data_IF_787061798103
#
_entry.id   IF_787061798103
#
_cell.length_a   1.000
_cell.length_b   1.000
_cell.length_c   1.000
_cell.angle_alpha   90.00
_cell.angle_beta   90.00
_cell.angle_gamma   90.00
#
_symmetry.space_group_name_H-M   'P 1'
#
loop_
_entity.id
_entity.type
_entity.pdbx_description
1 polymer ?
#
# COMPACT_ATOMS: atom_id res chain seq x y z
N UNK A 1 -16.79 12.83 -7.07
CA UNK A 1 -16.78 11.14 -8.07
C UNK A 1 -16.98 11.48 -9.09
N UNK A 2 -16.90 10.79 -10.12
CA UNK A 2 -17.54 10.92 -11.59
C UNK A 2 -18.31 9.78 -11.74
N UNK A 3 -19.31 9.95 -13.01
CA UNK A 3 -20.39 8.71 -13.15
C UNK A 3 -19.49 7.64 -13.56
N UNK A 4 -18.01 7.44 -13.72
CA UNK A 4 -17.57 6.08 -14.01
C UNK A 4 -16.38 6.23 -12.73
N UNK A 5 -17.24 6.35 -11.38
CA UNK A 5 -16.81 6.00 -10.24
C UNK A 5 -15.20 6.23 -9.82
N UNK A 6 -14.48 7.55 -10.89
CA UNK A 6 -13.18 7.86 -10.45
C UNK A 6 -13.66 9.71 -9.79
N UNK A 7 -12.68 9.76 -9.05
CA UNK A 7 -12.33 10.84 -8.00
C UNK A 7 -11.44 12.15 -8.47
N UNK A 8 -11.81 13.32 -7.96
CA UNK A 8 -10.24 14.14 -7.69
C UNK A 8 -10.61 14.13 -5.87
N UNK A 9 -10.06 14.40 -5.67
CA UNK A 9 -9.13 14.97 -4.27
C UNK A 9 -8.09 16.16 -4.46
N UNK A 10 -8.69 17.56 -3.64
CA UNK A 10 -8.17 18.61 -3.50
C UNK A 10 -8.11 18.68 -1.36
N UNK A 11 -6.82 17.83 -1.27
CA UNK A 11 -6.14 17.54 -0.21
C UNK A 11 -5.30 18.27 0.46
N UNK A 12 -5.99 18.94 1.57
CA UNK A 12 -5.25 19.79 3.04
C UNK A 12 -4.70 18.82 4.16
N UNK A 13 -3.70 18.26 4.27
CA UNK A 13 -3.34 17.70 5.28
C UNK A 13 -3.40 18.11 6.65
N UNK A 14 -3.38 19.35 7.40
CA UNK A 14 -3.10 20.09 8.34
C UNK A 14 -2.14 19.28 9.44
N UNK A 15 -2.97 18.93 10.38
CA UNK A 15 -1.65 18.57 11.23
C UNK A 15 -1.23 17.31 11.13
N UNK A 16 -1.84 16.37 10.59
CA UNK A 16 -0.62 15.09 9.47
C UNK A 16 0.18 15.63 8.98
N UNK A 17 0.53 16.46 8.19
CA UNK A 17 1.52 17.07 7.35
C UNK A 17 2.40 17.11 8.61
N UNK A 18 2.51 17.55 9.55
CA UNK A 18 3.24 17.91 10.83
C UNK A 18 3.94 16.84 11.15
N UNK A 19 3.33 15.59 11.49
CA UNK A 19 4.65 14.66 11.97
C UNK A 19 5.63 15.01 12.29
N UNK A 20 5.94 14.57 13.22
CA UNK A 20 7.94 14.67 13.54
C UNK A 20 7.89 13.32 13.96
N UNK A 21 9.58 13.47 15.08
CA UNK A 21 9.84 12.20 15.33
C UNK A 21 9.37 12.36 16.86
N UNK A 22 8.65 13.60 17.70
CA UNK A 22 8.48 13.25 18.13
C UNK A 22 6.85 12.81 19.02
N UNK A 23 6.44 13.34 17.73
CA UNK A 23 5.29 12.20 18.19
C UNK A 23 4.94 10.36 17.86
N UNK A 24 6.22 10.17 17.62
CA UNK A 24 6.06 8.40 17.35
C UNK A 24 7.03 8.25 18.57
N UNK A 25 5.73 7.33 19.18
CA UNK A 25 6.22 6.29 20.41
C UNK A 25 7.31 5.06 19.92
N UNK A 26 8.22 5.06 20.09
CA UNK A 26 9.45 4.08 20.06
C UNK A 26 8.95 2.12 20.94
N UNK A 27 8.17 2.53 21.95
CA UNK A 27 7.72 1.26 22.94
C UNK A 27 6.40 1.38 22.26
N UNK A 28 5.45 1.81 21.79
CA UNK A 28 4.27 1.18 21.00
C UNK A 28 4.90 0.53 19.67
N UNK A 29 5.29 1.14 19.14
CA UNK A 29 6.02 0.74 17.79
C UNK A 29 6.56 -1.24 17.90
N UNK A 30 7.32 -1.15 18.73
CA UNK A 30 8.21 -2.47 19.38
C UNK A 30 7.04 -3.41 20.10
N UNK A 31 6.25 -2.65 20.77
CA UNK A 31 5.19 -3.84 20.70
C UNK A 31 4.31 -4.53 19.70
N UNK A 32 4.32 -3.51 18.79
CA UNK A 32 3.66 -3.94 17.53
C UNK A 32 4.33 -4.73 16.74
N UNK A 33 3.30 -5.87 16.13
CA UNK A 33 4.02 -6.84 15.37
C UNK A 33 4.19 -6.41 13.82
N UNK A 34 3.52 -5.15 13.23
CA UNK A 34 3.57 -4.46 12.22
C UNK A 34 3.11 -2.98 12.04
N UNK A 35 3.91 -2.02 11.59
CA UNK A 35 3.80 -0.57 11.42
C UNK A 35 3.24 -0.23 9.92
N UNK A 36 2.21 0.49 9.75
CA UNK A 36 1.89 0.68 8.19
C UNK A 36 2.41 1.74 8.35
N UNK A 37 2.86 1.96 7.08
CA UNK A 37 3.29 3.60 6.80
C UNK A 37 2.55 4.43 5.72
N UNK A 38 2.07 5.54 5.38
CA UNK A 38 1.73 5.83 4.37
C UNK A 38 2.63 7.18 3.64
N UNK A 39 3.16 6.89 2.28
CA UNK A 39 3.67 7.51 1.38
C UNK A 39 3.54 9.26 0.97
N UNK A 40 1.83 9.58 1.44
CA UNK A 40 1.22 10.47 1.58
C UNK A 40 2.08 12.07 2.22
N UNK A 41 2.46 11.07 3.62
CA UNK A 41 3.61 11.98 4.67
C UNK A 41 4.46 12.17 4.00
N UNK A 42 5.28 11.98 3.07
CA UNK A 42 6.64 12.18 2.53
C UNK A 42 6.61 13.32 2.23
N UNK A 43 5.86 14.14 1.53
CA UNK A 43 5.89 15.39 1.37
C UNK A 43 6.41 16.32 1.88
N UNK A 44 6.08 17.10 3.02
CA UNK A 44 6.01 18.54 3.91
C UNK A 44 6.69 17.99 5.15
N UNK A 45 6.78 18.83 5.77
CA UNK A 45 7.79 19.01 7.12
C UNK A 45 8.80 18.32 7.38
N UNK A 46 8.66 17.28 8.50
CA UNK A 46 10.04 16.39 9.37
C UNK A 46 9.42 15.07 9.34
N UNK A 47 8.42 14.43 8.11
CA UNK A 47 7.75 13.00 8.23
C UNK A 47 8.95 12.24 8.16
N UNK A 48 9.69 12.22 7.25
CA UNK A 48 10.95 11.36 7.19
C UNK A 48 12.11 11.11 8.38
N UNK A 49 12.28 12.19 9.09
CA UNK A 49 12.42 11.93 10.46
C UNK A 49 11.83 11.02 11.26
N UNK A 50 10.15 10.94 11.37
CA UNK A 50 9.44 10.26 12.09
C UNK A 50 9.30 8.53 11.59
N UNK A 51 9.10 8.78 10.23
CA UNK A 51 9.26 7.50 9.64
C UNK A 51 10.80 6.60 9.78
N UNK A 52 12.29 7.07 9.35
CA UNK A 52 13.04 6.69 10.58
C UNK A 52 12.86 6.10 11.59
N UNK A 53 12.57 6.46 12.68
CA UNK A 53 12.43 6.42 14.23
C UNK A 53 10.99 5.39 13.97
N UNK A 54 10.38 5.27 13.32
CA UNK A 54 9.00 4.27 13.15
C UNK A 54 10.26 2.98 12.55
N UNK A 55 10.70 2.90 11.81
CA UNK A 55 11.46 1.88 10.33
C UNK A 55 12.37 1.03 11.60
N UNK A 56 12.98 1.98 12.37
CA UNK A 56 14.41 1.62 13.13
C UNK A 56 13.61 0.46 14.45
N UNK A 57 12.26 1.33 15.00
CA UNK A 57 12.45 0.56 15.95
C UNK A 57 11.07 -0.59 15.97
N UNK A 58 10.52 -0.75 14.09
CA UNK A 58 9.81 -1.77 14.09
C UNK A 58 10.14 -3.13 14.08
N UNK A 59 9.44 -4.14 14.17
CA UNK A 59 9.67 -5.21 14.06
C UNK A 59 9.61 -6.03 12.80
N UNK A 60 7.85 -5.39 11.91
CA UNK A 60 8.01 -5.67 10.26
C UNK A 60 7.75 -4.41 10.05
N UNK A 61 8.00 -3.82 8.94
CA UNK A 61 7.22 -2.66 8.26
C UNK A 61 6.54 -2.93 7.00
N UNK A 62 5.59 -2.49 7.21
CA UNK A 62 4.68 -1.99 5.63
C UNK A 62 4.35 -0.83 5.25
N UNK A 63 4.24 -0.54 4.13
CA UNK A 63 4.26 1.13 3.58
C UNK A 63 3.02 0.63 2.08
N UNK A 64 2.23 1.53 2.03
CA UNK A 64 1.31 2.07 0.88
C UNK A 64 2.57 3.32 -0.23
N UNK A 65 2.69 2.59 -0.81
CA UNK A 65 3.06 3.73 -1.64
C UNK A 65 2.54 4.91 -2.09
N UNK A 66 0.94 5.00 -1.99
CA UNK A 66 0.06 5.92 -2.19
C UNK A 66 -0.78 6.51 -3.19
N UNK A 67 0.21 7.18 -4.05
CA UNK A 67 -0.02 7.28 -5.49
C UNK A 67 1.05 7.71 -6.38
N UNK A 68 0.72 7.57 -8.01
CA UNK A 68 1.57 7.78 -8.60
C UNK A 68 2.50 9.54 -8.28
N UNK A 69 1.73 10.45 -8.07
CA UNK A 69 2.39 11.56 -7.78
C UNK A 69 3.19 11.52 -6.99
N UNK A 70 3.08 11.19 -5.61
CA UNK A 70 4.24 10.73 -4.40
C UNK A 70 4.99 10.21 -5.15
N UNK A 71 4.87 9.09 -5.56
CA UNK A 71 6.30 7.95 -6.74
C UNK A 71 6.81 8.76 -7.12
N UNK A 72 6.52 9.63 -7.98
CA UNK A 72 7.29 10.21 -8.88
C UNK A 72 8.02 11.46 -8.75
N UNK A 73 7.77 12.30 -7.13
CA UNK A 73 8.40 13.23 -6.41
C UNK A 73 9.29 12.39 -5.50
N UNK A 74 8.81 11.49 -4.68
CA UNK A 74 9.92 10.90 -3.99
C UNK A 74 10.95 9.66 -4.28
N UNK A 75 10.63 9.09 -5.72
CA UNK A 75 11.15 7.97 -6.71
C UNK A 75 12.36 7.02 -5.86
N UNK A 76 13.62 7.70 -5.61
CA UNK A 76 14.52 7.86 -5.08
C UNK A 76 14.20 6.88 -3.94
N UNK A 77 13.71 8.09 -3.06
CA UNK A 77 13.84 7.51 -1.38
C UNK A 77 12.53 6.07 -1.59
N UNK A 78 11.39 6.41 -1.88
CA UNK A 78 10.84 5.49 -2.02
C UNK A 78 11.63 3.75 -2.78
N UNK A 79 11.83 3.95 -3.74
CA UNK A 79 13.02 3.09 -4.26
C UNK A 79 14.06 2.40 -2.74
N UNK A 80 14.49 3.26 -2.60
CA UNK A 80 15.56 2.55 -1.49
C UNK A 80 14.70 1.75 -0.38
N UNK A 81 13.48 2.49 0.44
CA UNK A 81 12.68 1.85 1.40
C UNK A 81 12.28 0.28 1.01
N UNK A 82 11.80 0.47 -0.09
CA UNK A 82 10.95 -0.80 -0.96
C UNK A 82 12.54 -1.64 -0.88
N UNK A 83 13.45 -1.71 -1.44
CA UNK A 83 15.06 -2.68 -1.29
C UNK A 83 15.27 -2.88 -0.09
N UNK A 84 15.40 -1.95 0.75
CA UNK A 84 16.24 -1.87 2.01
C UNK A 84 15.40 -2.08 3.43
N UNK A 85 14.55 -1.31 3.41
CA UNK A 85 14.07 -1.23 4.63
C UNK A 85 12.65 -1.76 4.87
N UNK A 86 11.09 -1.94 3.37
CA UNK A 86 10.24 -2.68 4.02
C UNK A 86 10.12 -3.98 4.28
N UNK A 87 9.30 -4.79 4.66
CA UNK A 87 8.90 -5.99 4.66
C UNK A 87 7.75 -6.28 3.66
N UNK A 88 7.32 -5.30 3.40
CA UNK A 88 5.56 -5.40 2.98
C UNK A 88 5.32 -4.16 2.12
N UNK A 89 5.28 -4.27 0.93
CA UNK A 89 5.05 -3.00 -0.17
C UNK A 89 3.42 -3.37 -0.93
N UNK A 90 2.51 -2.17 -0.93
CA UNK A 90 1.25 -1.99 -1.19
C UNK A 90 1.46 -0.77 -2.51
N UNK A 91 1.35 -1.09 -3.33
CA UNK A 91 1.00 -0.34 -4.70
C UNK A 91 -0.04 -1.06 -5.44
N UNK A 92 -0.55 0.23 -6.50
CA UNK A 92 -1.06 -0.22 -7.62
C UNK A 92 -0.27 -0.55 -8.95
N UNK A 93 -0.39 -0.78 -10.00
CA UNK A 93 0.13 -0.66 -11.29
C UNK A 93 0.93 0.00 -11.39
N UNK A 94 0.60 1.46 -11.66
CA UNK A 94 0.90 2.78 -11.79
C UNK A 94 1.94 2.70 -11.24
N UNK A 95 1.72 2.89 -9.88
CA UNK A 95 2.67 3.55 -9.17
C UNK A 95 3.86 2.52 -9.12
N UNK A 96 3.91 0.91 -9.17
CA UNK A 96 5.02 0.55 -9.16
C UNK A 96 5.78 0.53 -10.56
N UNK A 97 4.98 0.38 -11.31
CA UNK A 97 5.55 0.70 -12.66
C UNK A 97 6.23 2.20 -12.78
N UNK A 98 5.66 3.06 -12.51
CA UNK A 98 6.53 4.61 -12.37
C UNK A 98 7.86 4.54 -10.89
N UNK A 99 7.85 3.69 -10.16
CA UNK A 99 8.92 3.61 -9.20
C UNK A 99 9.92 3.33 -9.98
N UNK A 100 9.94 1.83 -10.42
CA UNK A 100 10.85 0.96 -10.93
C UNK A 100 11.17 1.59 -13.07
N UNK A 101 10.72 2.84 -13.30
CA UNK A 101 10.65 3.13 -14.84
C UNK A 101 10.27 1.71 -15.93
N UNK A 102 9.49 0.68 -15.32
CA UNK A 102 9.50 -0.26 -16.36
C UNK A 102 8.08 0.19 -17.34
N UNK A 103 8.76 -0.66 -18.37
CA UNK A 103 8.05 -0.65 -19.53
C UNK A 103 6.75 -0.87 -20.11
N UNK A 104 7.05 -2.17 -18.77
CA UNK A 104 5.47 -3.62 -19.38
C UNK A 104 5.28 -3.86 -17.47
N UNK A 105 4.13 -4.96 -17.66
CA UNK A 105 4.49 -5.41 -16.05
C UNK A 105 4.96 -6.77 -16.04
N UNK A 106 5.44 -7.53 -17.01
CA UNK A 106 6.58 -8.31 -16.70
C UNK A 106 8.09 -8.03 -15.94
N UNK A 107 8.41 -6.27 -16.59
CA UNK A 107 9.50 -6.43 -15.75
C UNK A 107 9.46 -5.78 -14.34
N UNK A 108 7.75 -5.72 -13.90
CA UNK A 108 7.46 -5.57 -12.39
C UNK A 108 7.25 -6.47 -11.92
N UNK A 109 7.30 -7.76 -12.71
CA UNK A 109 7.45 -9.52 -12.06
C UNK A 109 8.48 -9.29 -11.99
N UNK A 110 9.29 -9.03 -12.65
CA UNK A 110 11.15 -9.53 -12.00
C UNK A 110 11.72 -9.08 -11.52
N UNK A 111 11.12 -7.57 -11.41
CA UNK A 111 11.51 -6.50 -9.93
C UNK A 111 11.45 -6.98 -8.84
N UNK A 112 9.80 -7.72 -8.24
CA UNK A 112 9.00 -8.27 -7.63
C UNK A 112 10.10 -9.72 -7.02
N UNK A 113 10.65 -10.86 -7.65
CA UNK A 113 10.82 -11.75 -7.44
C UNK A 113 12.45 -11.75 -7.00
N UNK A 114 12.85 -10.70 -7.77
CA UNK A 114 14.02 -10.17 -7.14
C UNK A 114 14.38 -9.13 -5.62
N UNK A 115 13.40 -9.17 -5.44
CA UNK A 115 13.02 -7.93 -4.13
C UNK A 115 12.90 -8.81 -3.06
N UNK A 116 12.78 -10.11 -3.05
CA UNK A 116 12.50 -11.30 -2.36
C UNK A 116 11.95 -10.65 -1.27
N UNK A 117 10.49 -9.69 -1.01
CA UNK A 117 9.97 -9.18 0.02
C UNK A 117 8.81 -9.32 -0.46
N UNK A 118 7.44 -9.02 0.38
CA UNK A 118 6.25 -8.99 0.04
C UNK A 118 5.99 -7.65 -1.07
N UNK A 119 5.41 -7.88 -2.01
CA UNK A 119 5.01 -7.13 -2.67
C UNK A 119 3.74 -7.29 -3.34
N UNK A 120 2.67 -6.77 -3.08
CA UNK A 120 1.08 -6.86 -2.71
C UNK A 120 0.99 -5.43 -4.22
N UNK A 121 0.28 -6.08 -5.37
CA UNK A 121 -0.04 -4.86 -6.20
C UNK A 121 -1.53 -4.84 -7.04
N UNK A 122 -2.26 -4.24 -6.55
CA UNK A 122 -3.33 -3.90 -7.11
C UNK A 122 -3.73 -3.20 -8.57
N UNK A 123 -4.51 -4.28 -9.33
CA UNK A 123 -4.63 -3.93 -10.77
C UNK A 123 -5.91 -3.57 -11.30
N UNK A 124 -6.44 -2.61 -10.54
CA UNK A 124 -8.15 -2.35 -11.20
C UNK A 124 -9.05 -3.19 -11.41
N UNK A 125 -9.61 -3.61 -12.70
CA UNK A 125 -10.49 -4.88 -12.71
C UNK A 125 -9.47 -6.12 -13.46
N UNK A 126 -8.13 -6.44 -13.16
CA UNK A 126 -7.50 -7.49 -13.48
C UNK A 126 -7.34 -7.96 -11.51
N UNK A 127 -7.71 -7.43 -11.55
CA UNK A 127 -7.54 -7.95 -9.58
C UNK A 127 -6.48 -7.48 -8.88
N UNK A 128 -5.52 -8.69 -8.28
CA UNK A 128 -4.60 -8.21 -7.13
C UNK A 128 -3.27 -9.15 -7.86
N UNK A 129 -2.16 -9.00 -7.33
CA UNK A 129 -0.90 -9.60 -7.32
C UNK A 129 -0.06 -10.26 -5.98
N UNK A 130 0.06 -10.95 -5.43
CA UNK A 130 1.57 -10.91 -4.61
C UNK A 130 2.19 -11.64 -5.15
N UNK A 131 3.68 -10.85 -4.79
CA UNK A 131 4.74 -11.61 -5.09
C UNK A 131 5.89 -11.25 -4.39
N UNK A 132 7.13 -12.50 -4.12
CA UNK A 132 7.83 -13.12 -3.28
C UNK A 132 8.51 -14.07 -3.73
N UNK A 133 10.05 -13.95 -4.21
CA UNK A 133 10.79 -14.51 -4.89
C UNK A 133 10.18 -15.33 -5.88
N UNK A 134 10.12 -15.92 -6.16
CA UNK A 134 9.57 -17.42 -6.80
C UNK A 134 7.91 -17.37 -6.50
N UNK A 135 7.19 -17.15 -5.54
CA UNK A 135 5.44 -17.21 -5.33
C UNK A 135 4.52 -15.98 -5.63
N UNK A 136 3.93 -16.37 -6.61
CA UNK A 136 3.76 -15.79 -7.71
C UNK A 136 2.21 -15.62 -7.62
N UNK A 137 1.37 -15.11 -7.59
CA UNK A 137 -0.13 -15.65 -6.73
C UNK A 137 -0.78 -14.74 -7.28
N UNK A 138 -1.55 -14.33 -8.14
CA UNK A 138 -2.73 -13.61 -9.04
C UNK A 138 -3.99 -13.88 -8.44
N UNK A 139 -5.13 -13.27 -7.93
CA UNK A 139 -6.13 -12.99 -7.50
C UNK A 139 -6.66 -12.23 -8.52
N UNK A 140 -8.32 -12.60 -9.07
CA UNK A 140 -9.10 -11.81 -10.02
C UNK A 140 -10.04 -11.09 -8.53
N UNK A 141 -10.96 -10.13 -9.26
CA UNK A 141 -12.36 -9.40 -9.10
C UNK A 141 -13.25 -10.83 -9.10
N UNK A 142 -14.43 -9.89 -7.95
CA UNK A 142 -15.34 -10.86 -8.49
C UNK A 142 -16.49 -10.17 -9.46
N UNK A 143 -16.92 -10.78 -10.37
CA UNK A 143 -17.44 -10.40 -11.49
C UNK A 143 -19.07 -9.24 -11.48
N UNK A 144 -19.37 -8.53 -11.76
CA UNK A 144 -20.86 -7.84 -12.00
C UNK A 144 -20.95 -7.01 -10.83
N UNK A 145 -19.88 -6.07 -9.75
CA UNK A 145 -19.97 -5.18 -8.85
C UNK A 145 -20.11 -3.66 -9.53
N UNK A 146 -21.67 -3.60 -8.66
CA UNK A 146 -22.21 -2.09 -9.39
C UNK A 146 -21.36 -1.05 -8.23
N UNK A 147 -20.11 -0.52 -8.89
CA UNK A 147 -18.84 0.48 -8.35
C UNK A 147 -19.42 1.16 -8.58
N UNK A 148 -19.73 2.56 -7.14
CA UNK A 148 -20.00 3.68 -7.02
C UNK A 148 -18.68 4.62 -6.75
N UNK A 149 -17.99 4.13 -5.86
CA UNK A 149 -17.06 4.88 -5.43
C UNK A 149 -15.36 4.09 -5.31
N UNK A 150 -14.89 4.66 -5.61
CA UNK A 150 -13.09 3.76 -5.75
C UNK A 150 -12.72 4.51 -4.36
N UNK A 151 -13.32 5.51 -3.68
CA UNK A 151 -12.25 6.15 -2.58
C UNK A 151 -11.98 5.22 -1.36
N UNK A 152 -10.64 5.29 -0.93
CA UNK A 152 -10.26 4.16 0.26
C UNK A 152 -10.21 3.00 -0.34
N UNK A 153 -10.41 2.68 -1.65
CA UNK A 153 -10.30 0.95 -2.07
C UNK A 153 -8.77 0.33 -1.92
N UNK A 154 -7.67 0.89 -1.96
CA UNK A 154 -6.41 0.68 -1.67
C UNK A 154 -6.28 0.50 -0.49
N UNK A 155 -6.93 1.62 0.36
CA UNK A 155 -6.66 1.38 2.13
C UNK A 155 -7.28 -0.10 2.73
N UNK A 156 -8.89 -0.52 2.49
CA UNK A 156 -9.34 -1.32 2.51
C UNK A 156 -8.30 -2.57 2.14
N UNK A 157 -8.18 -2.80 0.74
CA UNK A 157 -7.08 -3.45 0.60
C UNK A 157 -5.87 -3.99 0.85
N UNK A 158 -5.16 -3.04 1.59
CA UNK A 158 -4.05 -3.20 2.84
C UNK A 158 -4.36 -3.57 3.82
N UNK A 159 -5.57 -3.49 4.36
CA UNK A 159 -6.21 -3.34 5.77
C UNK A 159 -6.54 -5.26 5.55
N UNK A 160 -7.43 -5.30 4.98
CA UNK A 160 -7.84 -6.77 4.95
C UNK A 160 -6.65 -7.54 4.40
N UNK A 161 -5.63 -7.49 3.59
CA UNK A 161 -4.39 -8.59 3.67
C UNK A 161 -3.79 -8.50 4.67
N UNK A 162 -3.39 -7.06 5.48
CA UNK A 162 -2.33 -7.26 6.60
C UNK A 162 -3.38 -8.21 7.82
N UNK A 163 -4.63 -7.94 7.54
CA UNK A 163 -5.71 -8.84 8.50
C UNK A 163 -5.06 -9.95 8.51
N UNK A 164 -5.20 -10.78 7.53
CA UNK A 164 -5.31 -11.69 6.93
C UNK A 164 -3.43 -12.35 7.57
N UNK A 165 -2.72 -11.58 6.78
CA UNK A 165 -1.65 -12.19 7.17
C UNK A 165 -0.96 -12.04 8.51
N UNK A 166 -1.45 -11.32 9.40
CA UNK A 166 -1.02 -11.33 11.17
C UNK A 166 -2.14 -12.50 11.70
N UNK A 167 -3.24 -13.05 10.75
CA UNK A 167 -3.80 -14.44 11.03
C UNK A 167 -3.29 -15.60 10.56
N UNK A 168 -1.91 -15.64 10.06
CA UNK A 168 -0.90 -16.54 9.12
C UNK A 168 -2.07 -17.43 8.12
N UNK A 169 -3.09 -16.61 7.46
CA UNK A 169 -3.49 -17.08 6.52
C UNK A 169 -2.95 -17.35 5.35
N UNK A 170 -2.97 -18.14 4.47
CA UNK A 170 -2.52 -18.35 3.33
C UNK A 170 -2.11 -16.52 2.03
N UNK A 171 -1.55 -16.82 1.58
CA UNK A 171 -1.13 -15.33 0.36
C UNK A 171 -2.69 -15.14 -0.38
N UNK A 172 -3.07 -16.73 -1.01
CA UNK A 172 -4.07 -16.14 -2.04
C UNK A 172 -5.53 -15.73 -0.86
N UNK A 173 -5.48 -16.35 0.42
CA UNK A 173 -6.92 -15.87 1.38
C UNK A 173 -6.55 -14.65 1.63
N UNK A 174 -5.49 -14.58 1.81
CA UNK A 174 -5.08 -12.74 2.19
C UNK A 174 -5.19 -12.19 1.23
N UNK A 175 -5.30 -12.22 -0.17
CA UNK A 175 -5.60 -11.53 -1.47
C UNK A 175 -7.04 -11.49 -1.42
N UNK A 176 -7.58 -12.78 -0.87
CA UNK A 176 -9.57 -12.71 -1.30
C UNK A 176 -10.34 -12.34 -0.30
N UNK A 177 -9.61 -11.63 0.91
CA UNK A 177 -9.99 -11.36 2.56
C UNK A 177 -9.96 -10.06 1.80
N UNK A 178 -9.83 -8.76 0.66
CA UNK A 178 -10.36 -7.76 0.83
C UNK A 178 -11.50 -7.78 -0.64
N UNK A 179 -11.84 -8.77 -1.85
CA UNK A 179 -12.75 -8.95 -2.43
C UNK A 179 -13.73 -8.74 -1.84
N UNK A 180 -14.09 -9.19 -0.67
CA UNK A 180 -15.55 -9.19 0.26
C UNK A 180 -15.71 -7.72 1.15
N UNK A 181 -14.56 -6.88 1.42
CA UNK A 181 -14.69 -5.84 1.91
C UNK A 181 -15.58 -4.02 1.38
N UNK A 182 -14.79 -4.54 -0.50
CA UNK A 182 -15.83 -3.64 -1.14
C UNK A 182 -17.05 -4.08 -0.90
N UNK A 183 -17.64 -4.72 -0.95
CA UNK A 183 -19.01 -4.99 -1.04
C UNK A 183 -20.23 -5.01 0.36
N UNK A 184 -19.35 -4.63 1.56
CA UNK A 184 -19.46 -4.36 2.45
C UNK A 184 -19.69 -3.29 3.54
N UNK A 185 -19.33 -2.07 2.88
CA UNK A 185 -19.21 -0.95 3.32
C UNK A 185 -20.29 -0.42 3.39
N UNK A 186 -21.54 0.20 4.23
CA UNK A 186 -22.67 0.63 4.46
C UNK A 186 -22.09 2.04 3.88
N UNK A 187 -21.84 2.73 2.95
CA UNK A 187 -22.48 3.88 2.38
C UNK A 187 -23.16 4.42 3.24
N UNK A 188 -22.56 5.63 4.91
CA UNK A 188 -23.36 6.07 5.12
C UNK A 188 -24.02 7.57 4.47
N UNK A 189 -24.92 7.40 4.04
CA UNK A 189 -25.77 8.29 3.39
C UNK A 189 -26.25 9.00 4.72
N UNK A 190 -25.37 10.22 5.12
CA UNK A 190 -26.28 11.55 5.59
C UNK A 190 -25.71 12.72 5.18
#
# INVERSE_FOLDING_TARGET
VTPDSERTMCTFLGTAGKINENDVDANIIKQSEVIFLEGYLWDEGEPKKAFEKAINNAKKVAMSLSDQFCVDRHKSHFLDLVKNKLDITFANEQEVMSLIDAKDFKEVIEFGKNLKKHLIITRGDKGAIFINGDDVIENGIEKNLDIKDLTGAGDLFAAGFLHGYLNNYSHIDCLNTVSYTHLTLPTSSQ
#
